data_IF_619971151922
#
_entry.id   IF_619971151922
#
_cell.length_a   1.000
_cell.length_b   1.000
_cell.length_c   1.000
_cell.angle_alpha   90.00
_cell.angle_beta   90.00
_cell.angle_gamma   90.00
#
_symmetry.space_group_name_H-M   'P 1'
#
loop_
_entity.id
_entity.type
_entity.pdbx_description
1 polymer ?
#
# COMPACT_ATOMS: atom_id res chain seq x y z
N UNK A 1 -16.99 -25.98 51.86
CA UNK A 1 -17.04 -25.28 50.71
C UNK A 1 -18.70 -24.89 51.20
N UNK A 2 -18.73 -23.50 51.39
CA UNK A 2 -19.80 -22.79 52.24
C UNK A 2 -20.98 -22.89 50.91
N UNK A 3 -22.02 -22.92 51.32
CA UNK A 3 -23.33 -22.66 50.49
C UNK A 3 -23.73 -21.37 49.78
N UNK A 4 -23.28 -20.31 50.10
CA UNK A 4 -22.78 -18.83 49.70
C UNK A 4 -21.99 -19.05 48.57
N UNK A 5 -20.80 -19.95 48.39
CA UNK A 5 -20.01 -20.03 47.16
C UNK A 5 -20.42 -20.66 46.04
N UNK A 6 -21.31 -21.63 46.54
CA UNK A 6 -21.90 -22.24 45.18
C UNK A 6 -22.91 -21.86 44.72
N UNK A 7 -24.11 -20.82 45.33
CA UNK A 7 -25.18 -19.69 44.36
C UNK A 7 -24.01 -18.72 43.57
N UNK A 8 -23.11 -18.24 44.51
CA UNK A 8 -22.40 -17.40 43.35
C UNK A 8 -21.90 -17.74 42.12
N UNK A 9 -21.43 -18.90 41.76
CA UNK A 9 -21.17 -19.40 41.07
C UNK A 9 -22.14 -20.12 39.56
N UNK A 10 -23.25 -20.68 40.77
CA UNK A 10 -25.14 -20.06 39.98
C UNK A 10 -25.17 -19.35 39.16
N UNK A 11 -25.21 -18.03 40.20
CA UNK A 11 -25.55 -16.65 39.44
C UNK A 11 -24.79 -16.47 38.50
N UNK A 12 -23.79 -16.45 38.24
CA UNK A 12 -22.56 -16.16 37.04
C UNK A 12 -22.69 -17.21 36.19
N UNK A 13 -22.58 -18.43 36.25
CA UNK A 13 -23.42 -19.32 35.35
C UNK A 13 -24.46 -19.13 34.44
N UNK A 14 -25.49 -18.79 35.30
CA UNK A 14 -26.60 -18.04 34.46
C UNK A 14 -26.70 -16.43 33.99
N UNK A 15 -25.72 -15.65 34.32
CA UNK A 15 -25.96 -14.38 33.70
C UNK A 15 -24.64 -14.68 32.21
N UNK A 16 -23.88 -15.76 32.47
CA UNK A 16 -23.28 -16.05 31.39
C UNK A 16 -24.24 -16.96 30.20
N UNK A 17 -24.76 -17.75 30.89
CA UNK A 17 -25.74 -18.11 29.95
C UNK A 17 -27.11 -17.16 28.77
N UNK A 18 -27.43 -16.23 30.11
CA UNK A 18 -28.18 -15.05 30.09
C UNK A 18 -27.27 -14.30 28.95
N UNK A 19 -26.30 -13.62 28.98
CA UNK A 19 -25.56 -13.23 28.09
C UNK A 19 -25.24 -14.00 26.23
N UNK A 20 -24.99 -15.29 26.46
CA UNK A 20 -24.78 -15.98 25.54
C UNK A 20 -26.21 -16.27 24.40
N UNK A 21 -27.40 -16.29 25.20
CA UNK A 21 -28.56 -16.30 24.33
C UNK A 21 -28.49 -15.61 23.52
N UNK A 22 -28.36 -13.82 23.51
CA UNK A 22 -28.77 -12.82 22.76
C UNK A 22 -27.39 -13.80 21.27
N UNK A 23 -26.59 -13.76 21.74
CA UNK A 23 -25.60 -13.97 20.79
C UNK A 23 -25.31 -14.94 20.03
N UNK A 24 -25.92 -16.40 20.83
CA UNK A 24 -26.26 -17.55 19.87
C UNK A 24 -27.64 -17.50 19.07
N UNK A 25 -28.59 -16.60 19.24
CA UNK A 25 -29.86 -15.93 18.41
C UNK A 25 -29.48 -14.82 17.68
N UNK A 26 -28.43 -14.17 17.88
CA UNK A 26 -27.82 -13.14 16.25
C UNK A 26 -27.26 -13.83 15.93
N UNK A 27 -26.80 -15.22 15.86
CA UNK A 27 -26.21 -16.35 15.02
C UNK A 27 -27.12 -16.94 14.40
N UNK A 28 -28.02 -17.39 15.16
CA UNK A 28 -28.94 -18.16 14.79
C UNK A 28 -29.70 -17.34 13.45
N UNK A 29 -30.23 -16.24 13.78
CA UNK A 29 -30.86 -14.84 13.03
C UNK A 29 -29.85 -15.20 11.55
N UNK A 30 -28.73 -14.93 11.44
CA UNK A 30 -27.72 -14.81 10.55
C UNK A 30 -27.48 -15.78 9.64
N UNK A 31 -27.76 -17.27 10.30
CA UNK A 31 -28.07 -18.70 9.44
C UNK A 31 -29.62 -18.49 8.69
N UNK A 32 -30.63 -17.99 9.38
CA UNK A 32 -31.87 -18.49 8.80
C UNK A 32 -31.67 -16.69 8.33
N UNK A 33 -31.62 -16.13 7.58
CA UNK A 33 -31.44 -15.19 6.62
C UNK A 33 -31.67 -15.94 4.96
N UNK A 34 -32.87 -15.36 4.93
CA UNK A 34 -33.43 -15.98 3.58
C UNK A 34 -32.29 -16.48 2.36
N UNK A 35 -32.23 -17.76 1.73
CA UNK A 35 -31.64 -17.70 0.73
C UNK A 35 -31.49 -16.16 -0.42
N UNK A 36 -30.56 -15.57 -0.63
CA UNK A 36 -30.38 -14.50 -1.23
C UNK A 36 -30.91 -14.46 -2.46
N UNK A 37 -32.19 -13.83 -2.55
CA UNK A 37 -32.96 -13.32 -3.57
C UNK A 37 -32.09 -13.29 -4.59
N UNK A 38 -31.23 -13.51 -5.66
CA UNK A 38 -30.16 -12.94 -6.53
C UNK A 38 -30.67 -12.02 -6.56
N UNK A 39 -30.05 -10.44 -5.83
CA UNK A 39 -30.04 -9.16 -6.64
C UNK A 39 -29.03 -9.58 -7.32
N UNK A 40 -29.94 -9.47 -8.58
CA UNK A 40 -28.57 -9.16 -9.87
C UNK A 40 -27.58 -8.03 -9.16
N UNK A 41 -26.29 -8.66 -9.05
CA UNK A 41 -25.45 -8.05 -9.05
C UNK A 41 -25.33 -6.79 -9.47
N UNK A 42 -25.26 -5.11 -9.25
CA UNK A 42 -25.88 -4.21 -10.24
C UNK A 42 -24.64 -4.53 -11.20
N UNK A 43 -24.90 -4.53 -12.24
CA UNK A 43 -23.90 -4.26 -13.60
C UNK A 43 -22.81 -3.38 -13.35
N UNK A 44 -21.30 -3.38 -12.68
CA UNK A 44 -20.69 -2.71 -12.57
C UNK A 44 -20.45 -1.52 -13.72
N UNK A 45 -20.88 -0.40 -13.18
CA UNK A 45 -20.94 0.95 -14.09
C UNK A 45 -19.45 1.48 -14.50
N UNK A 46 -18.58 0.39 -15.41
CA UNK A 46 -17.18 0.75 -16.12
C UNK A 46 -17.43 2.82 -16.28
N UNK A 47 -16.46 3.43 -15.47
CA UNK A 47 -16.53 4.62 -15.52
C UNK A 47 -15.44 4.91 -16.61
N UNK A 48 -15.18 4.89 -17.11
CA UNK A 48 -14.44 5.17 -18.57
C UNK A 48 -15.42 5.07 -19.64
N UNK A 49 -15.94 3.71 -19.51
CA UNK A 49 -17.48 3.63 -20.25
C UNK A 49 -18.01 4.35 -20.83
N UNK A 50 -18.56 4.81 -19.56
CA UNK A 50 -19.84 5.62 -19.20
C UNK A 50 -19.48 7.29 -19.34
N UNK A 51 -18.41 7.33 -19.27
CA UNK A 51 -17.76 8.70 -20.45
C UNK A 51 -17.47 8.81 -21.35
N UNK A 52 -17.32 7.15 -22.27
CA UNK A 52 -17.14 6.94 -23.35
C UNK A 52 -15.44 7.07 -23.90
N UNK A 53 -14.97 7.42 -22.64
CA UNK A 53 -12.94 7.98 -22.46
C UNK A 53 -12.75 6.69 -23.39
N UNK A 54 -13.15 5.53 -22.93
CA UNK A 54 -12.42 4.10 -23.44
C UNK A 54 -12.28 3.88 -24.75
N UNK A 55 -13.03 4.66 -25.51
CA UNK A 55 -12.72 5.30 -27.21
C UNK A 55 -11.68 5.44 -27.48
N UNK A 56 -10.95 6.20 -26.59
CA UNK A 56 -9.90 7.45 -27.03
C UNK A 56 -8.26 6.13 -26.54
N UNK A 57 -9.00 5.11 -26.17
CA UNK A 57 -7.64 4.46 -25.15
C UNK A 57 -7.02 3.58 -26.28
N UNK A 58 -5.79 3.58 -26.81
CA UNK A 58 -5.32 2.26 -28.14
C UNK A 58 -5.54 0.88 -27.16
N UNK A 59 -5.41 -0.04 -28.25
CA UNK A 59 -5.84 -1.45 -27.48
C UNK A 59 -4.67 -2.19 -26.86
N UNK A 60 -3.30 -1.74 -26.82
CA UNK A 60 -2.83 -1.30 -26.05
C UNK A 60 -2.86 -1.43 -24.52
N UNK A 61 -3.21 0.26 -24.12
CA UNK A 61 -3.35 0.85 -22.94
C UNK A 61 -5.12 0.04 -22.65
N UNK A 62 -5.98 0.02 -23.49
CA UNK A 62 -7.20 -1.16 -22.56
C UNK A 62 -6.52 -2.36 -22.14
N UNK A 63 -6.07 -3.30 -22.75
CA UNK A 63 -5.34 -4.38 -22.93
C UNK A 63 -4.84 -4.45 -21.66
N UNK A 64 -3.53 -3.56 -21.46
CA UNK A 64 -3.07 -3.33 -19.59
C UNK A 64 -4.27 -3.05 -18.46
N UNK A 65 -4.56 -2.20 -19.00
CA UNK A 65 -6.33 -1.78 -18.22
C UNK A 65 -7.17 -2.62 -17.52
N UNK A 66 -7.41 -3.84 -18.81
CA UNK A 66 -8.11 -5.07 -18.27
C UNK A 66 -7.50 -5.82 -17.61
N UNK A 67 -5.96 -6.47 -17.50
CA UNK A 67 -4.93 -7.07 -17.17
C UNK A 67 -5.15 -6.39 -15.56
N UNK A 68 -4.65 -5.12 -15.25
CA UNK A 68 -4.90 -4.65 -14.17
C UNK A 68 -5.78 -5.19 -13.36
N UNK A 69 -6.52 -4.81 -13.97
CA UNK A 69 -8.18 -5.04 -13.60
C UNK A 69 -8.77 -6.25 -13.13
N UNK A 70 -8.19 -7.65 -13.68
CA UNK A 70 -8.51 -8.63 -13.49
C UNK A 70 -7.40 -9.38 -12.37
N UNK A 71 -6.20 -8.94 -12.20
CA UNK A 71 -5.41 -9.37 -11.17
C UNK A 71 -5.87 -8.18 -9.89
N UNK A 72 -6.42 -7.11 -10.00
CA UNK A 72 -7.20 -6.88 -8.70
C UNK A 72 -7.90 -7.18 -8.27
N UNK A 73 -9.31 -7.78 -9.12
CA UNK A 73 -10.65 -8.60 -8.52
C UNK A 73 -10.17 -9.81 -8.19
N UNK A 74 -9.13 -10.67 -9.05
CA UNK A 74 -8.45 -12.18 -8.29
C UNK A 74 -7.97 -12.33 -7.26
N UNK A 75 -6.90 -11.32 -7.55
CA UNK A 75 -6.12 -11.34 -5.95
C UNK A 75 -6.12 -10.50 -5.06
N UNK A 76 -6.42 -9.17 -4.96
CA UNK A 76 -6.46 -8.11 -4.21
C UNK A 76 -7.52 -8.14 -3.17
N UNK A 77 -9.02 -7.90 -4.34
CA UNK A 77 -10.84 -7.99 -3.44
C UNK A 77 -10.70 -8.49 -3.31
N UNK A 78 -10.26 -10.33 -3.13
CA UNK A 78 -11.15 -11.04 -2.12
C UNK A 78 -10.57 -11.05 -0.22
N UNK A 79 -8.97 -10.16 -0.18
CA UNK A 79 -8.21 -9.85 1.06
C UNK A 79 -8.38 -8.86 1.18
N UNK A 80 -9.05 -7.81 0.41
CA UNK A 80 -8.83 -6.49 1.23
C UNK A 80 -9.38 -6.01 2.60
N UNK A 81 -10.77 -6.14 2.36
CA UNK A 81 -11.91 -5.92 3.50
C UNK A 81 -11.15 -6.69 4.31
N UNK A 82 -10.22 -7.71 4.76
CA UNK A 82 -10.12 -8.45 6.32
C UNK A 82 -8.89 -7.99 6.52
N UNK A 83 -7.72 -7.55 5.65
CA UNK A 83 -6.74 -6.68 5.71
C UNK A 83 -6.92 -5.43 6.43
N UNK A 84 -7.50 -4.44 5.69
CA UNK A 84 -8.11 -3.33 6.34
C UNK A 84 -8.65 -3.10 7.38
N UNK A 85 -9.64 -3.81 7.84
CA UNK A 85 -10.48 -4.26 9.37
C UNK A 85 -8.97 -5.30 10.45
N UNK A 86 -7.84 -5.36 9.81
CA UNK A 86 -6.92 -5.97 11.08
C UNK A 86 -5.87 -4.90 10.80
N UNK A 87 -5.83 -3.85 9.81
CA UNK A 87 -4.82 -2.74 10.11
C UNK A 87 -3.25 -3.35 9.43
N UNK A 88 -3.34 -4.41 8.80
CA UNK A 88 -2.15 -5.74 8.40
C UNK A 88 -1.84 -4.94 6.62
N UNK A 89 -0.76 -5.61 6.48
CA UNK A 89 -0.43 -5.88 5.19
C UNK A 89 0.17 -7.53 4.60
N UNK A 90 -0.51 -7.68 3.84
CA UNK A 90 -0.28 -9.06 3.56
C UNK A 90 0.82 -9.37 2.20
N UNK A 91 1.57 -10.01 2.28
CA UNK A 91 2.92 -10.45 1.21
C UNK A 91 2.24 -10.72 -0.03
N UNK A 92 1.10 -11.40 -0.28
CA UNK A 92 0.18 -11.86 -1.25
C UNK A 92 0.25 -10.59 -2.11
N UNK A 93 -0.39 -9.29 -1.33
CA UNK A 93 -0.15 -8.26 -2.07
C UNK A 93 1.30 -7.77 -3.11
N UNK A 94 2.36 -8.40 -3.03
CA UNK A 94 3.04 -8.51 -3.64
C UNK A 94 3.25 -9.45 -4.54
N UNK A 95 2.74 -10.37 -4.78
CA UNK A 95 2.51 -11.12 -5.73
C UNK A 95 1.40 -10.88 -6.62
N UNK A 96 0.71 -10.04 -6.00
CA UNK A 96 -0.40 -9.45 -7.00
C UNK A 96 0.38 -8.03 -7.73
N UNK A 97 1.06 -7.21 -7.18
CA UNK A 97 2.43 -6.32 -8.36
C UNK A 97 3.34 -7.31 -8.85
N UNK A 98 3.77 -8.12 -8.75
CA UNK A 98 4.27 -8.96 -9.51
C UNK A 98 3.49 -9.58 -11.09
N UNK A 99 2.29 -9.91 -10.43
CA UNK A 99 1.82 -10.30 -11.75
C UNK A 99 0.94 -9.38 -12.75
N UNK A 100 0.89 -8.12 -12.05
CA UNK A 100 0.63 -7.21 -12.91
C UNK A 100 1.80 -6.45 -14.05
N UNK A 101 2.64 -6.97 -13.48
CA UNK A 101 3.95 -6.54 -13.94
C UNK A 101 5.57 -5.69 -13.22
N UNK A 102 6.35 -5.48 -14.03
CA UNK A 102 7.84 -4.51 -13.04
C UNK A 102 7.01 -3.47 -12.52
N UNK A 103 7.57 -3.26 -11.05
CA UNK A 103 7.57 -1.78 -10.97
C UNK A 103 8.04 -0.65 -11.59
N UNK A 104 8.47 0.28 -11.20
CA UNK A 104 9.03 1.82 -11.73
C UNK A 104 8.17 2.62 -12.55
N UNK A 105 6.93 2.38 -12.92
CA UNK A 105 6.24 2.92 -14.19
C UNK A 105 6.71 3.70 -15.08
N UNK A 106 7.12 5.06 -15.42
CA UNK A 106 7.26 5.70 -16.41
C UNK A 106 8.77 5.64 -16.69
N UNK A 107 9.45 5.07 -15.24
CA UNK A 107 11.61 4.33 -15.88
C UNK A 107 11.56 3.71 -16.95
N UNK A 108 12.52 4.01 -17.45
CA UNK A 108 13.30 3.27 -18.62
C UNK A 108 14.26 2.96 -18.03
N UNK A 109 14.55 1.22 -18.98
CA UNK A 109 15.70 0.55 -18.52
C UNK A 109 15.19 0.00 -17.37
N UNK A 110 16.85 -0.58 -17.03
CA UNK A 110 16.44 -1.27 -15.45
C UNK A 110 15.82 -2.38 -15.19
N UNK A 111 14.81 -3.03 -16.45
CA UNK A 111 13.93 -4.00 -15.90
C UNK A 111 12.63 -3.34 -15.24
N UNK A 112 12.80 -2.11 -15.67
CA UNK A 112 11.36 -1.25 -14.89
C UNK A 112 10.14 -1.27 -16.21
N UNK A 113 9.00 -0.90 -15.86
CA UNK A 113 8.08 -1.23 -16.65
C UNK A 113 7.77 -0.38 -18.13
N UNK A 114 8.40 1.20 -18.03
CA UNK A 114 8.60 1.82 -19.08
C UNK A 114 7.57 2.10 -19.72
N UNK A 115 6.05 2.37 -18.60
CA UNK A 115 5.01 3.06 -19.08
C UNK A 115 4.92 4.06 -19.72
N UNK A 116 3.54 4.53 -20.52
CA UNK A 116 3.37 6.07 -21.21
C UNK A 116 2.65 6.62 -19.67
N UNK A 117 2.52 7.86 -19.65
CA UNK A 117 1.43 8.19 -18.57
C UNK A 117 -0.07 7.72 -18.70
N UNK A 118 -0.70 8.07 -19.68
CA UNK A 118 -1.73 6.84 -19.92
C UNK A 118 -1.65 5.82 -19.46
N UNK A 119 -0.78 4.88 -19.59
CA UNK A 119 -0.64 3.54 -19.35
C UNK A 119 -0.54 3.82 -17.48
N UNK A 120 0.39 4.72 -16.80
CA UNK A 120 0.21 4.21 -15.55
C UNK A 120 -0.66 5.03 -14.81
N UNK A 121 -1.70 5.83 -15.74
CA UNK A 121 -2.98 6.55 -14.97
C UNK A 121 -4.09 5.15 -14.96
N UNK A 122 -3.90 4.67 -16.24
CA UNK A 122 -5.15 3.51 -16.03
C UNK A 122 -4.46 2.08 -15.05
N UNK A 123 -3.31 2.05 -14.73
CA UNK A 123 -2.90 1.46 -13.76
C UNK A 123 -3.32 1.81 -12.36
N UNK A 124 -3.08 2.79 -12.16
CA UNK A 124 -3.35 3.63 -11.21
C UNK A 124 -5.04 3.43 -10.75
N UNK A 125 -5.57 3.79 -11.62
CA UNK A 125 -7.58 3.59 -11.79
C UNK A 125 -7.82 2.29 -11.27
N UNK A 126 -6.72 1.51 -11.71
CA UNK A 126 -7.71 0.06 -11.32
C UNK A 126 -7.20 -0.66 -10.07
N UNK A 127 -6.20 -0.32 -9.87
CA UNK A 127 -5.58 -0.86 -8.41
C UNK A 127 -6.04 0.17 -7.50
N UNK A 128 -6.79 1.89 -7.67
CA UNK A 128 -6.94 2.64 -6.67
C UNK A 128 -8.65 2.00 -6.53
N UNK A 129 -9.53 1.73 -8.19
CA UNK A 129 -10.57 1.32 -7.65
C UNK A 129 -10.80 0.20 -6.83
N UNK A 130 -10.23 -0.87 -6.73
CA UNK A 130 -10.25 -2.18 -5.36
C UNK A 130 -9.80 -1.73 -4.11
N UNK A 131 -8.62 -1.22 -3.89
CA UNK A 131 -7.80 -0.78 -2.27
C UNK A 131 -7.22 -0.21 -2.96
N UNK A 132 -7.40 1.14 -2.18
CA UNK A 132 -6.42 2.79 -1.83
C UNK A 132 -5.14 2.51 -1.27
N UNK A 133 -5.17 1.21 -0.41
CA UNK A 133 -3.77 0.85 0.47
C UNK A 133 -2.82 0.07 -0.56
N UNK A 134 -3.22 -0.66 -1.17
CA UNK A 134 -2.17 -1.43 -2.19
C UNK A 134 -2.20 -0.90 -3.15
N UNK A 135 -2.61 0.13 -3.31
CA UNK A 135 -2.08 1.35 -4.46
C UNK A 135 -0.86 1.80 -4.18
N UNK A 136 -1.37 2.76 -2.74
CA UNK A 136 -0.64 3.28 -2.18
C UNK A 136 1.15 2.77 -1.89
N UNK A 137 1.23 1.69 -1.44
CA UNK A 137 1.96 0.37 -1.13
C UNK A 137 2.73 0.81 -2.79
N UNK A 138 2.08 0.46 -3.78
CA UNK A 138 2.69 0.06 -5.01
C UNK A 138 3.32 1.52 -5.58
N UNK A 139 2.79 2.07 -5.40
CA UNK A 139 3.40 4.27 -5.87
C UNK A 139 4.45 4.83 -5.07
N UNK A 140 4.19 4.45 -3.37
CA UNK A 140 5.50 4.96 -2.82
C UNK A 140 6.71 4.07 -3.15
N UNK A 141 6.66 2.75 -3.46
CA UNK A 141 7.50 2.47 -4.43
C UNK A 141 8.69 2.74 -5.30
N UNK A 142 7.03 2.76 -6.23
CA UNK A 142 7.61 2.95 -7.81
C UNK A 142 7.69 4.47 -7.95
N UNK A 143 6.93 5.63 -7.33
CA UNK A 143 6.78 6.58 -7.71
C UNK A 143 7.58 7.64 -7.12
N UNK A 144 7.82 7.37 -5.85
CA UNK A 144 8.47 7.82 -5.03
C UNK A 144 9.74 7.21 -4.60
N UNK A 145 10.18 6.33 -4.21
CA UNK A 145 11.25 5.61 -4.23
C UNK A 145 12.16 5.41 -5.30
N UNK A 146 12.26 4.71 -6.29
CA UNK A 146 12.71 4.25 -7.68
C UNK A 146 13.11 5.71 -7.98
N UNK A 147 11.55 6.31 -8.21
CA UNK A 147 11.94 7.56 -9.06
C UNK A 147 13.07 8.24 -8.81
N UNK A 148 13.30 8.39 -7.55
CA UNK A 148 13.83 9.42 -7.04
C UNK A 148 15.51 8.35 -6.78
N UNK A 149 15.75 7.42 -6.98
CA UNK A 149 16.85 7.02 -7.47
C UNK A 149 17.30 6.97 -8.98
N UNK A 150 16.16 7.05 -9.54
CA UNK A 150 16.30 6.92 -11.06
C UNK A 150 16.58 8.91 -11.65
N UNK A 151 16.03 9.72 -10.64
CA UNK A 151 16.20 11.25 -11.09
C UNK A 151 17.63 11.47 -11.00
N UNK A 152 18.06 11.03 -9.29
CA UNK A 152 19.14 11.44 -8.45
C UNK A 152 20.62 10.06 -8.01
N UNK A 153 20.28 9.20 -8.19
CA UNK A 153 21.12 8.09 -7.40
C UNK A 153 22.03 8.47 -8.70
N UNK A 154 23.69 7.64 -8.63
CA UNK A 154 24.39 7.64 -8.60
C UNK A 154 24.30 6.05 -9.96
N UNK A 155 25.37 6.23 -10.97
CA UNK A 155 25.54 5.23 -11.73
C UNK A 155 25.50 3.72 -10.95
N UNK A 156 26.25 3.22 -10.23
CA UNK A 156 26.06 2.36 -9.03
C UNK A 156 24.84 1.99 -8.25
N UNK A 157 24.31 3.10 -7.74
CA UNK A 157 23.36 2.81 -7.02
C UNK A 157 21.94 2.66 -7.66
N UNK A 158 21.80 3.19 -9.03
CA UNK A 158 20.93 2.75 -9.64
C UNK A 158 20.60 1.50 -10.30
N UNK A 159 22.34 0.83 -11.06
CA UNK A 159 22.68 -0.31 -11.02
C UNK A 159 21.83 -1.54 -10.55
N UNK A 160 22.22 -0.79 -8.85
CA UNK A 160 21.70 -1.75 -7.61
C UNK A 160 20.30 -1.74 -7.86
N UNK A 161 20.20 -1.19 -7.23
CA UNK A 161 18.41 -0.91 -6.59
C UNK A 161 17.86 -1.51 -7.90
N UNK A 162 17.24 -0.31 -8.89
CA UNK A 162 16.16 -0.20 -9.69
C UNK A 162 16.13 -1.74 -10.43
N UNK A 163 16.88 -2.89 -10.25
CA UNK A 163 16.78 -3.92 -11.00
C UNK A 163 15.76 -4.84 -9.98
N UNK A 164 16.32 -4.53 -8.42
CA UNK A 164 15.76 -5.60 -7.62
C UNK A 164 14.41 -5.01 -7.27
N UNK A 165 14.14 -3.96 -7.34
CA UNK A 165 12.85 -2.86 -7.23
C UNK A 165 12.20 -3.29 -8.03
N UNK A 166 12.41 -3.62 -9.61
CA UNK A 166 11.64 -3.47 -10.48
C UNK A 166 11.12 -4.81 -10.57
N UNK A 167 11.46 -5.91 -10.06
CA UNK A 167 11.27 -7.93 -10.03
C UNK A 167 10.48 -7.92 -8.15
N UNK A 168 10.16 -6.39 -7.79
CA UNK A 168 9.45 -6.50 -6.11
C UNK A 168 10.40 -7.45 -5.32
N UNK A 169 11.57 -7.35 -5.93
CA UNK A 169 12.30 -8.17 -4.66
C UNK A 169 13.27 -7.69 -3.36
N UNK A 170 12.97 -5.99 -3.47
CA UNK A 170 13.46 -5.07 -2.39
C UNK A 170 12.25 -4.28 -2.66
N UNK A 171 11.95 -3.48 -1.41
CA UNK A 171 11.15 -2.62 -0.93
C UNK A 171 11.59 -0.98 -0.83
N UNK A 172 11.30 -0.50 -1.57
CA UNK A 172 11.70 1.09 -1.31
C UNK A 172 10.51 1.96 -0.43
N UNK A 173 11.13 2.54 0.42
CA UNK A 173 9.50 3.88 0.81
C UNK A 173 10.77 5.51 0.72
N UNK A 174 10.02 6.25 1.34
CA UNK A 174 10.05 7.37 0.67
C UNK A 174 9.70 8.62 2.10
N UNK A 175 10.97 8.97 2.87
CA UNK A 175 10.91 9.29 4.05
C UNK A 175 11.42 10.88 3.94
N UNK A 176 10.46 11.57 3.73
CA UNK A 176 10.52 13.19 3.94
C UNK A 176 9.65 13.83 4.95
N UNK A 177 8.28 13.46 5.01
CA UNK A 177 7.58 14.25 6.19
C UNK A 177 7.78 13.96 7.52
N UNK A 178 8.08 14.60 8.70
CA UNK A 178 8.43 14.79 9.97
C UNK A 178 6.97 15.31 10.60
N UNK A 179 7.36 15.02 12.02
CA UNK A 179 5.66 15.08 12.79
C UNK A 179 5.92 16.95 12.78
N UNK A 180 6.34 17.96 12.87
CA UNK A 180 6.11 19.58 12.61
C UNK A 180 6.36 19.73 11.65
N UNK A 181 6.54 18.73 10.17
CA UNK A 181 6.57 19.61 8.90
C UNK A 181 6.00 18.43 7.62
N UNK A 182 4.63 18.75 7.74
CA UNK A 182 3.91 18.01 6.60
C UNK A 182 4.06 18.98 4.92
N UNK A 183 3.34 19.90 5.10
CA UNK A 183 3.08 20.98 3.69
C UNK A 183 4.26 21.27 3.82
N UNK A 184 4.49 21.54 4.71
CA UNK A 184 6.21 23.02 4.85
C UNK A 184 6.98 22.17 4.52
N UNK A 185 7.25 21.35 3.65
CA UNK A 185 8.63 20.39 3.80
C UNK A 185 9.89 20.71 3.22
N UNK A 186 9.90 22.21 3.28
CA UNK A 186 11.15 23.23 2.95
C UNK A 186 11.75 23.42 3.73
N UNK A 187 11.26 22.78 5.03
CA UNK A 187 11.88 23.39 6.68
C UNK A 187 11.33 22.27 7.60
N UNK A 188 12.00 21.19 6.81
CA UNK A 188 12.51 19.69 7.64
C UNK A 188 13.03 19.84 8.57
N UNK A 189 13.49 19.08 9.76
CA UNK A 189 14.83 19.27 10.98
C UNK A 189 15.70 17.91 10.83
N UNK A 190 15.18 17.08 9.83
CA UNK A 190 16.21 15.59 9.80
C UNK A 190 17.45 16.69 9.13
N UNK A 191 18.61 16.18 10.20
CA UNK A 191 19.77 16.80 9.75
C UNK A 191 20.95 16.03 8.76
N UNK A 192 21.76 15.91 7.98
CA UNK A 192 22.66 14.98 7.89
C UNK A 192 24.31 15.97 7.91
N UNK A 193 25.18 15.45 8.55
CA UNK A 193 26.39 15.76 8.77
C UNK A 193 27.57 15.05 8.21
N UNK A 194 28.19 15.81 7.93
CA UNK A 194 29.23 14.93 7.21
C UNK A 194 30.18 14.84 7.84
N UNK A 195 30.92 13.97 7.84
CA UNK A 195 31.77 12.98 8.63
C UNK A 195 33.39 11.87 7.58
N UNK A 196 33.66 11.95 8.42
CA UNK A 196 34.74 10.73 7.51
C UNK A 196 34.04 9.74 6.85
N UNK A 197 34.08 9.76 5.38
CA UNK A 197 33.69 8.48 4.63
C UNK A 197 32.12 8.47 4.20
N UNK A 198 31.51 9.44 5.10
CA UNK A 198 30.07 9.85 4.87
C UNK A 198 29.08 10.30 5.68
N UNK A 199 28.05 10.38 6.03
CA UNK A 199 27.26 11.36 6.59
C UNK A 199 26.65 10.23 8.00
N UNK A 200 26.42 11.04 9.44
CA UNK A 200 25.61 10.63 9.75
C UNK A 200 24.28 11.73 9.93
N UNK A 201 23.28 11.20 9.64
CA UNK A 201 21.24 11.34 10.29
C UNK A 201 21.00 11.13 10.90
N UNK A 202 20.75 12.21 11.09
CA UNK A 202 19.28 12.66 12.53
C UNK A 202 18.63 13.34 12.57
N UNK A 203 17.35 12.41 13.34
CA UNK A 203 16.11 13.05 13.02
C UNK A 203 15.07 12.04 13.02
N UNK A 204 13.77 12.62 12.77
CA UNK A 204 12.74 11.61 13.20
C UNK A 204 12.11 11.93 12.17
N UNK A 205 11.19 11.06 11.20
CA UNK A 205 10.41 10.90 10.06
C UNK A 205 8.82 10.41 10.32
N UNK A 206 7.67 10.78 9.61
CA UNK A 206 6.39 10.19 10.51
C UNK A 206 5.72 10.10 9.10
N UNK A 207 4.37 9.79 9.61
CA UNK A 207 3.67 8.81 8.27
C UNK A 207 4.30 8.57 6.94
N UNK A 208 5.31 7.41 7.22
CA UNK A 208 5.72 7.11 5.95
C UNK A 208 5.74 5.41 5.59
N UNK A 209 4.97 5.67 4.39
CA UNK A 209 4.42 4.24 4.10
C UNK A 209 5.35 3.29 3.81
N UNK A 210 5.50 1.71 4.19
CA UNK A 210 6.37 0.72 3.48
C UNK A 210 7.89 0.98 5.00
N UNK A 211 7.71 2.20 5.77
CA UNK A 211 8.67 1.97 6.41
C UNK A 211 9.38 1.16 7.35
N UNK A 212 8.67 0.29 7.94
CA UNK A 212 8.54 -0.61 8.73
C UNK A 212 8.92 -2.31 8.23
N UNK A 213 9.15 -2.08 6.72
CA UNK A 213 9.44 -3.33 6.43
C UNK A 213 10.03 -3.07 4.54
N UNK A 214 10.76 -2.07 4.37
CA UNK A 214 11.43 -1.74 3.36
C UNK A 214 13.22 -2.40 3.73
N UNK A 215 13.32 -2.51 2.31
CA UNK A 215 14.65 -3.05 2.33
C UNK A 215 15.81 -1.78 1.64
N UNK A 216 15.30 -0.65 1.53
CA UNK A 216 15.62 1.01 1.52
C UNK A 216 14.78 2.12 1.49
N UNK A 217 15.37 3.25 3.03
CA UNK A 217 14.90 4.21 2.51
C UNK A 217 15.41 5.29 2.00
N UNK A 218 14.22 5.97 1.05
CA UNK A 218 15.18 7.46 0.80
C UNK A 218 14.66 8.28 1.72
N UNK A 219 16.03 8.56 2.16
CA UNK A 219 15.69 9.68 3.64
C UNK A 219 16.12 11.32 3.20
N UNK A 220 15.11 12.41 3.28
CA UNK A 220 15.93 13.45 2.87
C UNK A 220 15.76 13.99 4.33
N UNK A 221 17.01 14.59 4.01
CA UNK A 221 17.69 15.47 5.29
C UNK A 221 18.42 16.84 4.97
N UNK A 222 18.30 17.76 5.75
CA UNK A 222 18.95 19.16 5.58
C UNK A 222 20.50 18.91 6.14
N UNK A 223 21.54 18.54 5.19
CA UNK A 223 22.75 18.82 5.34
C UNK A 223 23.24 19.88 5.77
N UNK A 224 24.09 20.01 6.95
CA UNK A 224 24.61 20.97 7.93
C UNK A 224 25.46 21.96 7.16
N UNK A 225 26.19 21.45 6.22
CA UNK A 225 27.50 22.47 5.46
C UNK A 225 26.94 23.24 3.96
N UNK A 226 26.22 22.34 3.54
CA UNK A 226 25.29 23.34 2.29
C UNK A 226 23.89 23.76 2.71
N UNK A 227 23.71 23.25 3.97
CA UNK A 227 21.71 24.36 3.92
C UNK A 227 21.09 23.66 3.10
N UNK A 228 21.31 22.70 2.07
CA UNK A 228 20.64 22.12 1.20
C UNK A 228 20.01 20.75 1.35
N UNK A 229 18.87 20.94 0.96
CA UNK A 229 18.26 19.30 1.59
C UNK A 229 18.63 18.28 0.44
N UNK A 230 19.28 17.30 0.76
CA UNK A 230 19.76 15.95 0.06
C UNK A 230 18.78 14.74 0.49
N UNK A 231 18.95 13.71 -0.63
CA UNK A 231 18.22 12.52 -0.60
C UNK A 231 19.68 11.56 -0.10
N UNK A 232 19.36 10.82 0.78
CA UNK A 232 20.11 9.67 1.01
C UNK A 232 19.54 8.67 1.10
N UNK A 233 20.23 7.26 0.71
CA UNK A 233 19.69 5.48 0.47
C UNK A 233 20.18 5.33 1.65
N UNK A 234 19.30 4.60 2.84
CA UNK A 234 19.94 4.22 3.91
C UNK A 234 19.00 2.71 3.98
#
# INVERSE_FOLDING_TARGET
MNAATKEQQLQQQQQQQQQQQPLQQRRAAAKTAAEPSAMKTPKVIDSLSFLELSRDLTEKEEQLRLHVRNICETRVAPIAAEMWERGEFDRRLIDACKAIGPAGLQIKGYGCAGLTNTEACLTAIEMSRVDASFFTFAVVHSALSMKTIDAAGSPAQKQYWLPLMARWEKIGCFALTEAAFGSDAAHIQTKAKKIKGGFTLNGSKRWIGNATYCDVAVIWARDEDTNLIEAFLV
#
